data_IF_576508476246
#
_entry.id   IF_576508476246
#
_cell.length_a   1.000
_cell.length_b   1.000
_cell.length_c   1.000
_cell.angle_alpha   90.00
_cell.angle_beta   90.00
_cell.angle_gamma   90.00
#
_symmetry.space_group_name_H-M   'P 1'
#
loop_
_entity.id
_entity.type
_entity.pdbx_description
1 polymer ?
#
# COMPACT_ATOMS: atom_id res chain seq x y z
N UNK A 1 -37.30 7.96 39.58
CA UNK A 1 -36.96 8.60 38.17
C UNK A 1 -35.98 7.88 37.73
N UNK A 2 -35.99 7.54 36.78
CA UNK A 2 -34.65 6.63 36.22
C UNK A 2 -33.87 8.01 35.70
N UNK A 3 -32.23 8.09 35.94
CA UNK A 3 -31.83 9.34 35.37
C UNK A 3 -31.19 9.05 33.98
N UNK A 4 -31.52 9.27 33.15
CA UNK A 4 -32.15 8.39 31.35
C UNK A 4 -30.55 9.36 31.34
N UNK A 5 -29.41 8.13 31.47
CA UNK A 5 -27.82 8.60 31.24
C UNK A 5 -27.72 8.69 29.65
N UNK A 6 -26.95 9.62 29.16
CA UNK A 6 -27.25 9.64 27.84
C UNK A 6 -26.08 9.07 26.93
N UNK A 7 -25.94 9.19 26.10
CA UNK A 7 -24.84 7.39 25.30
C UNK A 7 -23.47 7.98 25.18
N UNK A 8 -23.39 9.76 24.96
CA UNK A 8 -22.68 10.40 25.37
C UNK A 8 -22.15 10.08 26.39
N UNK A 9 -22.28 10.29 27.58
CA UNK A 9 -21.90 10.34 29.38
C UNK A 9 -21.35 9.01 29.41
N UNK A 10 -21.94 7.90 28.96
CA UNK A 10 -21.50 6.43 29.31
C UNK A 10 -20.02 6.37 28.38
N UNK A 11 -19.81 7.06 27.45
CA UNK A 11 -18.48 6.98 26.16
C UNK A 11 -17.19 7.80 27.21
N UNK A 12 -17.94 9.02 27.70
CA UNK A 12 -17.16 9.89 27.98
C UNK A 12 -16.48 9.42 29.65
N UNK A 13 -17.50 8.68 29.98
CA UNK A 13 -16.98 8.27 31.53
C UNK A 13 -15.70 7.48 31.61
N UNK A 14 -15.78 6.70 30.65
CA UNK A 14 -14.68 5.15 30.38
C UNK A 14 -13.88 6.16 29.79
N UNK A 15 -13.86 6.98 28.78
CA UNK A 15 -12.63 7.59 27.98
C UNK A 15 -11.79 8.48 29.16
N UNK A 16 -12.57 8.96 29.68
CA UNK A 16 -11.94 9.66 31.54
C UNK A 16 -11.59 8.60 32.45
N UNK A 17 -11.96 7.30 32.50
CA UNK A 17 -11.42 6.37 33.31
C UNK A 17 -10.22 5.76 32.76
N UNK A 18 -10.49 5.58 31.46
CA UNK A 18 -9.01 4.79 30.59
C UNK A 18 -7.56 6.12 30.92
N UNK A 19 -7.88 7.41 31.10
CA UNK A 19 -7.08 8.25 31.28
C UNK A 19 -6.03 8.69 32.35
N UNK A 20 -6.84 8.02 33.27
CA UNK A 20 -6.32 8.24 34.76
C UNK A 20 -5.16 6.72 35.35
N UNK A 21 -5.37 5.89 34.48
CA UNK A 21 -4.99 4.88 34.63
C UNK A 21 -3.57 4.46 33.41
N UNK A 22 -3.39 4.96 32.38
CA UNK A 22 -2.92 3.69 31.28
C UNK A 22 -1.83 5.22 30.49
N UNK A 23 -0.45 4.69 30.58
CA UNK A 23 0.29 5.21 29.75
C UNK A 23 -0.33 5.41 28.18
N UNK A 24 -1.07 4.10 27.71
CA UNK A 24 -1.37 4.02 26.68
C UNK A 24 -3.21 3.75 26.47
N UNK A 25 -3.56 4.33 25.62
CA UNK A 25 -5.56 4.66 25.11
C UNK A 25 -5.80 3.58 24.73
N UNK A 26 -6.52 2.90 25.89
CA UNK A 26 -7.45 1.78 25.08
C UNK A 26 -8.93 2.03 24.91
N UNK A 27 -9.07 1.84 24.19
CA UNK A 27 -10.27 2.77 22.92
C UNK A 27 -11.84 1.83 23.58
N UNK A 28 -12.69 2.05 23.99
CA UNK A 28 -14.05 1.42 24.21
C UNK A 28 -15.07 1.45 22.95
N UNK A 29 -14.46 0.09 21.73
CA UNK A 29 -15.12 0.28 20.43
C UNK A 29 -15.83 -0.92 20.64
N UNK A 30 -15.91 -1.48 21.54
CA UNK A 30 -17.26 -2.78 21.22
C UNK A 30 -17.58 -2.28 21.83
N UNK A 31 -18.24 -1.25 23.32
CA UNK A 31 -18.96 -0.95 23.55
C UNK A 31 -19.46 0.32 22.33
N UNK A 32 -18.81 1.05 21.84
CA UNK A 32 -19.64 2.15 20.87
C UNK A 32 -20.19 1.22 19.82
N UNK A 33 -19.68 0.22 19.07
CA UNK A 33 -19.98 -0.62 18.06
C UNK A 33 -21.87 -0.79 18.92
N UNK A 34 -21.68 -1.23 19.65
CA UNK A 34 -23.14 -1.87 20.41
C UNK A 34 -24.30 -0.82 20.20
N UNK A 35 -23.74 0.86 20.72
CA UNK A 35 -24.40 1.84 20.41
C UNK A 35 -24.96 2.09 19.05
N UNK A 36 -23.96 2.00 18.15
CA UNK A 36 -24.34 1.94 16.74
C UNK A 36 -24.82 0.83 16.12
N UNK A 37 -25.54 -0.15 16.88
CA UNK A 37 -26.44 -1.77 17.10
C UNK A 37 -25.40 -2.34 15.59
N UNK A 38 -24.35 -1.87 15.64
CA UNK A 38 -23.24 -2.62 14.80
C UNK A 38 -22.57 -4.14 15.18
N UNK A 39 -22.80 -5.08 14.58
CA UNK A 39 -21.92 -6.26 14.93
C UNK A 39 -21.03 -6.20 14.34
N UNK A 40 -19.80 -6.32 14.94
CA UNK A 40 -18.30 -6.37 14.06
C UNK A 40 -18.16 -7.61 13.29
N UNK A 41 -17.46 -7.43 12.02
CA UNK A 41 -17.03 -8.97 11.54
C UNK A 41 -15.17 -9.23 11.70
N UNK A 42 -15.19 -10.57 11.67
CA UNK A 42 -13.88 -11.04 12.09
C UNK A 42 -12.64 -10.24 12.01
N UNK A 43 -13.11 -9.92 11.02
CA UNK A 43 -11.46 -8.51 10.49
C UNK A 43 -11.54 -7.45 11.17
N UNK A 44 -12.65 -7.14 11.31
CA UNK A 44 -12.84 -5.34 12.50
C UNK A 44 -12.50 -5.53 13.77
N UNK A 45 -12.72 -7.09 14.34
CA UNK A 45 -12.13 -7.33 15.46
C UNK A 45 -10.76 -7.23 15.37
N UNK A 46 -10.14 -8.46 14.40
CA UNK A 46 -8.75 -8.30 14.68
C UNK A 46 -8.22 -6.96 14.72
N UNK A 47 -8.73 -6.13 13.58
CA UNK A 47 -7.85 -4.59 13.91
C UNK A 47 -8.55 -3.85 14.95
N UNK A 48 -9.28 -3.81 15.81
CA UNK A 48 -9.50 -3.59 17.01
C UNK A 48 -8.46 -4.14 18.01
N UNK A 49 -8.47 -5.19 18.20
CA UNK A 49 -7.84 -5.81 19.31
C UNK A 49 -6.08 -5.61 18.61
N UNK A 50 -5.64 -5.36 17.28
CA UNK A 50 -4.65 -4.83 16.81
C UNK A 50 -4.29 -2.88 17.71
N UNK A 51 -5.36 -2.25 17.24
CA UNK A 51 -5.11 -0.77 18.09
C UNK A 51 -5.08 -0.73 19.40
N UNK A 52 -5.84 -1.79 19.99
CA UNK A 52 -6.07 -1.38 21.40
C UNK A 52 -4.85 -2.39 21.82
N UNK A 53 -3.66 -3.20 21.67
CA UNK A 53 -3.12 -3.56 21.96
C UNK A 53 -1.71 -2.63 22.32
N UNK A 54 -0.98 -2.38 23.52
CA UNK A 54 0.16 -1.23 23.78
C UNK A 54 1.34 -1.31 23.08
N UNK A 55 1.34 -3.08 22.97
CA UNK A 55 3.27 -3.40 22.15
C UNK A 55 2.99 -2.91 20.29
N UNK A 56 1.81 -2.47 19.79
CA UNK A 56 1.77 -1.79 18.39
C UNK A 56 1.29 -0.35 18.23
N UNK A 57 2.52 0.33 17.09
CA UNK A 57 2.18 1.47 17.06
C UNK A 57 1.93 1.84 15.34
N UNK A 58 1.81 1.04 14.59
CA UNK A 58 1.41 0.79 13.32
C UNK A 58 0.66 -0.53 13.12
N UNK A 59 -0.69 -0.23 12.71
CA UNK A 59 -1.25 -1.50 11.78
C UNK A 59 -1.50 -1.67 10.34
N UNK A 60 -1.04 -2.51 9.92
CA UNK A 60 -1.66 -2.76 8.38
C UNK A 60 -2.38 -3.89 8.40
N UNK A 61 -3.39 -3.49 7.40
CA UNK A 61 -4.75 -4.16 7.56
C UNK A 61 -4.72 -5.12 5.50
N UNK A 62 -4.29 -5.80 5.55
CA UNK A 62 -4.65 -6.33 4.21
C UNK A 62 -6.07 -7.01 4.11
N UNK A 63 -7.16 -6.56 3.70
CA UNK A 63 -8.79 -6.65 4.23
C UNK A 63 -9.26 -6.73 2.39
N UNK A 64 -9.89 -8.31 2.26
CA UNK A 64 -10.59 -8.00 1.00
C UNK A 64 -11.83 -7.08 1.09
N UNK A 65 -12.28 -7.28 -0.50
CA UNK A 65 -13.55 -6.37 -0.55
C UNK A 65 -15.09 -6.39 0.67
N UNK A 66 -15.72 -5.48 0.67
CA UNK A 66 -17.08 -5.65 1.56
C UNK A 66 -16.31 -6.06 2.58
N UNK A 67 -15.75 -6.26 3.44
CA UNK A 67 -15.15 -6.48 4.69
C UNK A 67 -15.71 -4.81 5.99
N UNK A 68 -16.00 -3.98 5.11
CA UNK A 68 -16.32 -2.24 5.86
C UNK A 68 -14.71 -1.79 6.44
N UNK A 69 -14.18 -1.69 5.73
CA UNK A 69 -12.70 -1.44 6.15
C UNK A 69 -12.62 0.10 6.17
N UNK A 70 -13.33 0.81 5.41
CA UNK A 70 -13.36 2.38 5.70
C UNK A 70 -14.65 2.49 6.67
N UNK A 71 -15.33 1.98 6.65
CA UNK A 71 -16.41 1.99 7.98
C UNK A 71 -15.83 1.62 9.39
N UNK A 72 -14.88 0.66 10.16
CA UNK A 72 -14.21 0.40 10.90
C UNK A 72 -13.21 1.78 11.57
N UNK A 73 -12.46 2.32 9.82
CA UNK A 73 -11.48 2.97 10.19
C UNK A 73 -11.78 4.14 10.98
N UNK A 74 -12.87 4.74 10.30
CA UNK A 74 -13.88 6.02 10.64
C UNK A 74 -14.59 5.53 12.19
N UNK A 75 -14.93 4.90 12.30
CA UNK A 75 -15.34 4.29 13.88
C UNK A 75 -14.22 4.58 14.95
N UNK A 76 -13.09 4.26 14.48
CA UNK A 76 -11.73 4.30 15.27
C UNK A 76 -11.80 5.47 15.69
N UNK A 77 -11.53 6.53 14.11
CA UNK A 77 -11.16 7.94 14.25
C UNK A 77 -11.91 8.40 15.14
N UNK A 78 -13.32 8.33 15.31
CA UNK A 78 -14.30 8.93 16.12
C UNK A 78 -13.92 8.75 17.20
N UNK A 79 -14.14 7.45 17.40
CA UNK A 79 -13.80 7.26 19.11
C UNK A 79 -12.09 7.80 19.56
N UNK A 80 -10.90 8.23 18.73
CA UNK A 80 -10.06 9.27 19.41
C UNK A 80 -10.57 10.63 19.69
N UNK A 81 -11.71 10.92 19.01
CA UNK A 81 -11.71 11.89 18.67
C UNK A 81 -12.87 12.76 19.42
N UNK A 82 -13.23 11.54 20.83
CA UNK A 82 -14.13 12.17 21.73
C UNK A 82 -12.91 12.04 22.82
N UNK A 83 -11.40 11.96 22.69
CA UNK A 83 -10.18 12.08 23.93
C UNK A 83 -10.73 14.03 23.51
N UNK A 84 -10.39 14.65 24.45
CA UNK A 84 -10.34 16.30 24.68
C UNK A 84 -8.94 16.81 23.53
N UNK A 85 -9.21 17.23 23.17
CA UNK A 85 -7.69 18.05 22.74
C UNK A 85 -7.38 17.09 21.31
N UNK A 86 -7.64 15.87 20.79
CA UNK A 86 -6.71 15.00 19.98
C UNK A 86 -6.82 15.35 18.58
N UNK A 87 -5.89 15.09 18.08
CA UNK A 87 -6.11 15.52 16.20
C UNK A 87 -5.74 13.87 15.76
N UNK A 88 -6.63 13.72 14.18
CA UNK A 88 -6.91 12.71 13.87
C UNK A 88 -6.82 13.07 12.12
N UNK A 89 -6.46 12.44 11.79
CA UNK A 89 -5.94 12.53 10.42
C UNK A 89 -6.37 11.42 9.51
N UNK A 90 -7.34 11.07 8.97
CA UNK A 90 -7.56 10.21 7.61
C UNK A 90 -7.32 10.45 5.74
N UNK A 91 -5.56 10.26 5.78
CA UNK A 91 -5.57 10.13 4.20
C UNK A 91 -6.11 8.67 3.12
N UNK A 92 -6.94 9.46 2.25
CA UNK A 92 -7.24 8.60 0.89
C UNK A 92 -6.44 8.86 0.00
N UNK A 93 -6.59 7.53 -1.19
CA UNK A 93 -5.43 8.02 -2.33
C UNK A 93 -5.72 9.25 -3.23
N UNK A 94 -7.17 10.02 -3.15
CA UNK A 94 -7.30 11.01 -3.65
C UNK A 94 -8.24 11.82 -2.68
N UNK A 95 -8.66 13.12 -3.45
CA UNK A 95 -9.71 14.10 -2.63
C UNK A 95 -11.38 13.32 -2.87
N UNK A 96 -11.71 12.37 -3.66
CA UNK A 96 -12.97 11.97 -4.06
C UNK A 96 -13.05 11.05 -3.04
N UNK A 97 -12.33 9.74 -2.72
CA UNK A 97 -12.29 8.87 -1.88
C UNK A 97 -12.34 9.83 -0.46
N UNK A 98 -11.73 11.01 -0.47
CA UNK A 98 -11.43 11.60 1.51
C UNK A 98 -13.01 12.24 1.63
N UNK A 99 -14.12 12.60 0.85
CA UNK A 99 -15.54 12.31 1.16
C UNK A 99 -16.54 11.93 1.72
N UNK A 100 -15.68 10.44 1.31
CA UNK A 100 -16.22 8.95 1.94
C UNK A 100 -16.25 9.31 3.32
N UNK A 101 -14.99 9.53 3.93
CA UNK A 101 -14.76 9.44 5.30
C UNK A 101 -15.40 10.90 5.62
N UNK A 102 -15.45 11.66 4.96
CA UNK A 102 -16.00 12.83 5.97
C UNK A 102 -17.42 12.88 6.14
N UNK A 103 -18.07 12.57 5.26
CA UNK A 103 -19.35 12.29 5.65
C UNK A 103 -19.63 11.32 6.43
N UNK A 104 -19.13 10.28 6.39
CA UNK A 104 -19.01 9.34 7.35
C UNK A 104 -18.79 9.87 9.05
N UNK A 105 -17.83 10.93 8.72
CA UNK A 105 -17.67 11.41 10.41
C UNK A 105 -18.72 12.31 10.92
N UNK A 106 -19.43 12.79 9.60
CA UNK A 106 -20.79 14.05 9.80
C UNK A 106 -21.60 13.08 10.48
N UNK A 107 -21.79 12.02 9.97
CA UNK A 107 -23.09 11.36 10.05
C UNK A 107 -23.09 10.46 11.91
N UNK A 108 -21.78 10.41 11.74
CA UNK A 108 -21.03 9.34 13.29
C UNK A 108 -21.01 10.63 14.71
N UNK A 109 -20.57 11.91 13.77
CA UNK A 109 -20.87 13.19 14.71
C UNK A 109 -22.71 13.23 15.33
N UNK A 110 -23.29 13.37 13.85
CA UNK A 110 -24.45 13.62 14.38
C UNK A 110 -25.08 12.27 14.99
N UNK A 111 -24.66 11.38 14.87
CA UNK A 111 -25.65 9.82 15.34
C UNK A 111 -25.41 10.21 16.96
N UNK A 112 -24.10 10.59 17.52
CA UNK A 112 -23.76 10.97 18.74
C UNK A 112 -24.53 12.14 19.73
N UNK A 113 -24.83 13.02 18.75
CA UNK A 113 -25.19 14.59 18.98
C UNK A 113 -23.96 15.09 19.54
N UNK A 114 -23.10 14.99 19.35
CA UNK A 114 -21.67 15.60 19.48
C UNK A 114 -21.86 17.50 18.95
N UNK A 115 -21.18 18.50 19.78
CA UNK A 115 -21.22 19.81 19.27
C UNK A 115 -20.27 19.99 18.65
N UNK A 116 -20.32 20.50 17.10
CA UNK A 116 -19.64 20.97 16.57
C UNK A 116 -19.15 22.36 16.48
N UNK A 117 -17.85 22.88 16.52
CA UNK A 117 -17.34 24.52 16.57
C UNK A 117 -17.13 24.73 15.15
N UNK A 118 -16.49 23.81 14.31
CA UNK A 118 -16.00 23.96 12.85
C UNK A 118 -16.40 22.81 12.26
N UNK A 119 -17.29 23.37 11.16
CA UNK A 119 -17.47 21.87 9.92
C UNK A 119 -16.82 22.74 8.51
N UNK A 120 -15.92 22.60 8.06
CA UNK A 120 -15.35 22.83 6.94
C UNK A 120 -15.09 21.78 5.65
N UNK A 121 -16.20 21.99 4.99
CA UNK A 121 -16.39 20.84 3.93
C UNK A 121 -15.61 21.20 2.63
N UNK A 122 -14.62 22.24 2.40
CA UNK A 122 -13.79 22.40 1.41
C UNK A 122 -12.85 22.04 2.27
N UNK A 123 -12.17 22.46 3.06
CA UNK A 123 -10.91 21.60 3.83
C UNK A 123 -10.95 20.62 4.46
N UNK A 124 -11.92 19.92 4.27
CA UNK A 124 -12.30 18.58 5.43
C UNK A 124 -11.66 18.37 6.39
N UNK A 125 -12.43 19.36 7.56
CA UNK A 125 -12.02 19.44 8.74
C UNK A 125 -13.06 19.77 9.37
N UNK A 126 -13.30 18.72 10.43
CA UNK A 126 -14.10 19.09 11.47
C UNK A 126 -13.64 19.45 12.98
N UNK A 127 -14.15 20.13 13.96
CA UNK A 127 -13.22 20.79 15.23
C UNK A 127 -14.80 20.37 16.08
N UNK A 128 -14.45 19.59 17.23
CA UNK A 128 -15.30 19.24 17.98
C UNK A 128 -15.55 20.06 19.45
N UNK A 129 -16.65 20.47 19.91
CA UNK A 129 -16.39 21.69 21.14
C UNK A 129 -15.18 21.08 22.50
N UNK A 130 -14.58 19.96 22.25
CA UNK A 130 -13.66 19.30 23.30
C UNK A 130 -12.28 19.23 22.68
N UNK A 131 -12.62 20.47 21.54
CA UNK A 131 -11.20 20.58 21.20
C UNK A 131 -10.53 19.80 20.14
N UNK A 132 -10.86 18.80 19.93
CA UNK A 132 -10.61 17.54 18.68
C UNK A 132 -10.69 17.84 17.50
N UNK A 133 -9.92 17.46 16.97
CA UNK A 133 -9.86 17.71 15.45
C UNK A 133 -10.06 16.76 14.36
N UNK A 134 -10.75 16.40 13.66
CA UNK A 134 -10.55 15.35 12.58
C UNK A 134 -10.22 16.38 11.54
N UNK A 135 -9.62 15.56 10.56
CA UNK A 135 -8.78 16.14 9.17
C UNK A 135 -8.81 14.96 8.22
N UNK A 136 -9.72 15.14 6.88
CA UNK A 136 -9.70 14.30 6.07
C UNK A 136 -8.63 14.88 4.80
N UNK A 137 -7.09 14.35 4.45
CA UNK A 137 -6.28 14.16 3.63
C UNK A 137 -6.21 13.69 2.47
N UNK A 138 -5.17 13.84 1.49
CA UNK A 138 -5.44 13.00 0.34
C UNK A 138 -3.54 12.48 0.05
N UNK A 139 -3.08 11.42 -0.03
CA UNK A 139 -1.97 11.29 -0.48
C UNK A 139 -1.22 12.29 -1.47
N UNK A 140 -2.08 12.91 -2.35
CA UNK A 140 -1.43 13.64 -3.25
C UNK A 140 -1.16 15.23 -2.98
N UNK A 141 -1.69 15.35 -1.83
CA UNK A 141 -2.19 16.87 -0.94
C UNK A 141 -1.28 17.05 0.55
N UNK A 142 -0.26 15.73 0.77
CA UNK A 142 0.53 15.35 1.98
C UNK A 142 0.78 16.69 2.74
N UNK A 143 1.74 17.66 2.21
CA UNK A 143 2.01 19.00 2.76
C UNK A 143 0.71 20.00 3.25
N UNK A 144 -0.20 19.47 2.78
CA UNK A 144 -1.41 20.44 4.05
C UNK A 144 -1.74 19.70 4.91
N UNK A 145 -1.30 18.62 5.37
CA UNK A 145 -1.48 18.01 6.58
C UNK A 145 -0.10 17.83 7.41
N UNK A 146 0.83 18.37 7.07
CA UNK A 146 1.87 18.62 7.91
C UNK A 146 1.79 19.30 8.69
N UNK A 147 3.12 19.89 9.90
CA UNK A 147 3.15 20.99 11.00
C UNK A 147 2.24 20.74 11.79
N UNK A 148 1.41 19.66 12.24
CA UNK A 148 0.75 19.33 13.48
C UNK A 148 1.22 17.86 14.01
N UNK A 149 0.80 18.12 15.13
CA UNK A 149 0.80 16.82 15.88
C UNK A 149 -0.43 15.73 16.38
N UNK A 150 -0.63 14.22 15.60
CA UNK A 150 -1.34 13.59 15.42
C UNK A 150 -1.35 12.73 16.55
N UNK A 151 -3.07 12.45 17.15
CA UNK A 151 -2.90 11.30 17.87
C UNK A 151 -2.80 9.80 16.91
N UNK A 152 -3.92 10.01 16.15
CA UNK A 152 -3.97 9.24 15.15
C UNK A 152 -3.87 9.36 13.73
N UNK A 153 -3.81 8.59 12.71
CA UNK A 153 -3.41 8.80 11.41
C UNK A 153 -3.79 7.68 10.35
N UNK A 154 -4.80 7.50 9.41
CA UNK A 154 -5.39 6.75 9.31
C UNK A 154 -5.17 6.66 7.61
N UNK A 155 -4.71 5.34 7.24
CA UNK A 155 -4.58 5.37 5.71
C UNK A 155 -5.66 4.29 5.10
N UNK A 156 -6.62 4.93 4.16
CA UNK A 156 -8.01 4.16 4.04
C UNK A 156 -7.53 3.98 2.37
N UNK A 157 -7.64 2.75 1.56
CA UNK A 157 -7.48 2.76 0.72
C UNK A 157 -5.61 2.61 0.30
N UNK A 158 -5.16 2.49 1.45
CA UNK A 158 -3.43 2.61 1.22
C UNK A 158 -2.78 2.05 -0.09
N UNK A 159 -3.06 1.01 -0.72
CA UNK A 159 -2.39 0.25 -2.08
C UNK A 159 -3.09 1.02 -2.96
N UNK A 160 -3.87 1.81 -3.35
CA UNK A 160 -4.60 3.03 -4.63
C UNK A 160 -3.24 4.22 -4.87
N UNK A 161 -2.47 4.39 -4.18
CA UNK A 161 -1.52 5.65 -4.39
C UNK A 161 -0.03 5.22 -3.74
N UNK A 162 0.93 4.99 -4.13
CA UNK A 162 1.80 5.70 -3.52
C UNK A 162 1.91 6.72 -2.39
N UNK A 163 1.90 6.22 -1.24
CA UNK A 163 2.17 7.33 0.22
C UNK A 163 3.62 7.04 0.96
N UNK A 164 4.40 5.94 0.11
CA UNK A 164 5.45 5.42 0.77
C UNK A 164 6.47 7.05 1.58
N UNK A 165 6.45 7.91 0.77
CA UNK A 165 7.21 9.48 1.31
C UNK A 165 6.50 10.02 1.78
N UNK A 166 5.09 10.01 1.70
CA UNK A 166 3.88 10.29 2.57
C UNK A 166 4.06 10.35 3.71
N UNK A 167 4.07 9.06 4.23
CA UNK A 167 4.23 8.75 5.40
C UNK A 167 5.46 8.56 6.28
N UNK A 168 6.63 8.21 5.29
CA UNK A 168 8.33 8.15 6.12
C UNK A 168 8.52 9.51 6.70
N UNK A 169 8.57 10.26 5.13
CA UNK A 169 9.45 11.86 5.77
C UNK A 169 8.35 12.52 6.04
N UNK A 170 6.79 12.67 5.56
CA UNK A 170 6.11 14.23 5.93
C UNK A 170 5.02 13.96 7.64
N UNK A 171 4.44 12.48 7.08
CA UNK A 171 3.68 12.30 8.34
C UNK A 171 4.22 11.62 9.38
N UNK A 172 4.83 10.49 9.08
CA UNK A 172 5.70 10.01 10.68
C UNK A 172 6.29 10.88 11.40
N UNK A 173 6.69 11.95 11.23
CA UNK A 173 7.32 12.95 12.69
C UNK A 173 6.43 13.35 12.91
N UNK A 174 4.88 13.53 12.32
CA UNK A 174 4.28 14.44 13.10
C UNK A 174 3.50 13.29 14.28
N UNK A 175 3.79 11.90 14.26
CA UNK A 175 3.51 11.51 15.59
C UNK A 175 4.64 11.35 16.61
N UNK A 176 4.51 12.63 17.09
CA UNK A 176 5.27 12.92 18.42
C UNK A 176 5.01 12.52 20.06
N UNK A 177 3.68 12.11 19.96
CA UNK A 177 3.10 11.55 21.20
C UNK A 177 3.34 10.51 21.61
N UNK A 178 3.52 9.99 22.74
CA UNK A 178 3.50 8.86 23.20
C UNK A 178 2.48 7.62 22.92
N UNK A 179 1.51 8.07 22.37
CA UNK A 179 0.21 6.98 22.08
C UNK A 179 -0.09 7.01 21.18
N UNK A 180 0.66 8.09 19.86
CA UNK A 180 0.24 8.09 19.32
C UNK A 180 0.32 6.57 17.93
N UNK A 181 -0.21 6.56 17.06
CA UNK A 181 -0.61 5.52 16.31
C UNK A 181 -0.85 5.91 14.72
N UNK A 182 -0.52 4.74 13.99
CA UNK A 182 -1.03 4.59 12.20
C UNK A 182 -1.45 3.57 12.03
N UNK A 183 -2.81 3.47 10.80
CA UNK A 183 -3.58 2.28 10.61
C UNK A 183 -3.54 2.53 9.30
N UNK A 184 -3.30 1.12 8.75
CA UNK A 184 -3.13 1.32 7.27
C UNK A 184 -4.07 0.31 6.64
N UNK A 185 -4.77 0.73 6.04
CA UNK A 185 -5.89 -0.48 5.53
C UNK A 185 -6.00 -0.23 4.18
N UNK A 186 -6.28 -1.80 3.10
CA UNK A 186 -6.33 -1.83 1.79
C UNK A 186 -6.74 -2.93 1.68
N UNK A 187 -7.41 -2.94 0.40
CA UNK A 187 -7.32 -4.51 -0.84
C UNK A 187 -5.79 -4.18 -0.86
N UNK A 188 -5.23 -5.30 -1.00
CA UNK A 188 -4.04 -5.59 -1.76
C UNK A 188 -3.53 -5.08 -3.11
N UNK A 189 -2.89 -4.84 -3.73
CA UNK A 189 -2.48 -4.40 -5.34
C UNK A 189 -1.21 -5.11 -5.82
N UNK A 190 -1.00 -6.09 -5.80
CA UNK A 190 0.18 -6.52 -6.06
C UNK A 190 1.57 -6.38 -4.82
N UNK A 191 2.86 -7.07 -5.23
CA UNK A 191 3.71 -7.09 -4.05
C UNK A 191 4.78 -5.74 -4.17
N UNK A 192 5.10 -5.39 -5.30
CA UNK A 192 5.61 -4.02 -5.90
C UNK A 192 5.25 -2.91 -5.24
N UNK A 193 4.65 -2.72 -3.94
CA UNK A 193 3.92 -1.26 -3.67
C UNK A 193 4.73 -0.93 -1.76
N UNK A 194 4.47 0.45 -1.56
CA UNK A 194 4.56 0.48 -0.25
C UNK A 194 3.90 0.37 1.02
N UNK A 195 2.37 0.08 0.76
CA UNK A 195 1.75 -0.94 1.26
C UNK A 195 1.78 -2.47 1.62
N UNK A 196 2.17 -3.02 0.65
CA UNK A 196 2.69 -4.24 0.74
C UNK A 196 4.18 -5.04 1.66
N UNK A 197 4.95 -3.26 1.13
CA UNK A 197 6.00 -3.34 2.29
C UNK A 197 5.65 -3.32 3.92
N UNK A 198 5.03 -2.79 3.78
CA UNK A 198 4.44 -2.13 5.47
C UNK A 198 3.93 -3.46 6.00
N UNK A 199 2.92 -3.77 5.04
CA UNK A 199 2.24 -5.25 5.89
C UNK A 199 2.98 -6.45 6.07
N UNK A 200 4.18 -6.22 5.29
CA UNK A 200 5.29 -7.51 5.64
C UNK A 200 6.41 -7.23 6.66
N UNK A 201 6.09 -5.70 7.04
CA UNK A 201 7.03 -5.70 7.93
C UNK A 201 6.29 -6.10 9.72
N UNK A 202 5.23 -5.93 9.69
CA UNK A 202 4.45 -7.23 10.53
C UNK A 202 4.88 -8.51 10.82
N UNK A 203 5.65 -9.01 9.83
CA UNK A 203 5.95 -10.52 10.23
C UNK A 203 7.38 -10.53 10.63
N UNK A 204 8.02 -9.17 10.56
CA UNK A 204 9.84 -9.59 11.07
C UNK A 204 10.12 -8.43 12.35
N UNK A 205 10.94 -9.18 13.14
CA UNK A 205 11.49 -9.19 14.17
C UNK A 205 12.07 -7.98 14.08
N UNK A 206 12.84 -6.86 13.09
CA UNK A 206 13.13 -6.00 13.11
C UNK A 206 12.11 -4.90 13.13
N UNK A 207 10.70 -5.17 13.05
CA UNK A 207 10.23 -3.94 13.78
C UNK A 207 8.56 -4.02 14.03
N UNK A 208 9.40 -4.52 15.52
CA UNK A 208 7.94 -5.02 16.88
C UNK A 208 6.99 -4.61 17.11
N UNK A 209 7.04 -2.77 16.93
CA UNK A 209 6.09 -2.14 16.88
C UNK A 209 4.96 -2.17 15.72
N UNK A 210 4.96 -2.70 14.93
CA UNK A 210 4.72 -3.32 14.08
C UNK A 210 3.56 -4.19 14.26
N UNK A 211 1.90 -4.71 13.18
CA UNK A 211 1.22 -5.23 13.66
C UNK A 211 0.40 -5.71 12.14
N UNK A 212 0.71 -6.94 11.33
CA UNK A 212 0.23 -6.86 9.74
C UNK A 212 -1.54 -8.03 10.02
N UNK A 213 -2.45 -7.20 9.84
CA UNK A 213 -3.88 -8.56 9.61
C UNK A 213 -4.02 -8.90 8.08
N UNK A 214 -4.61 -9.62 8.08
CA UNK A 214 -4.78 -10.58 6.82
C UNK A 214 -6.28 -10.91 6.83
N UNK A 215 -7.39 -10.58 5.91
CA UNK A 215 -8.80 -10.87 5.98
C UNK A 215 -9.36 -11.30 4.55
N UNK A 216 -9.74 -12.35 4.55
CA UNK A 216 -10.13 -13.00 3.19
C UNK A 216 -11.75 -12.68 3.24
N UNK A 217 -12.55 -13.02 1.93
CA UNK A 217 -13.46 -12.93 2.14
C UNK A 217 -14.38 -13.91 2.74
N UNK A 218 -13.91 -15.12 3.13
CA UNK A 218 -14.32 -16.20 4.25
C UNK A 218 -14.52 -15.67 5.60
N UNK A 219 -14.06 -14.23 5.71
CA UNK A 219 -14.03 -13.77 7.41
C UNK A 219 -15.21 -12.63 7.03
N UNK A 220 -15.93 -12.91 5.99
CA UNK A 220 -17.58 -12.17 6.19
C UNK A 220 -18.34 -13.16 6.14
N UNK A 221 -19.17 -13.80 7.10
CA UNK A 221 -20.19 -14.31 7.61
C UNK A 221 -21.25 -13.82 6.22
N UNK A 222 -21.53 -12.48 5.90
CA UNK A 222 -22.34 -11.67 5.11
C UNK A 222 -22.76 -12.06 3.76
N UNK A 223 -21.29 -12.70 3.25
CA UNK A 223 -21.27 -13.10 1.89
C UNK A 223 -21.78 -14.11 1.24
N UNK A 224 -22.42 -14.38 0.18
CA UNK A 224 -23.12 -14.95 -0.08
C UNK A 224 -22.40 -16.44 -0.89
N UNK A 225 -22.46 -17.54 -0.85
CA UNK A 225 -21.97 -18.42 -1.22
C UNK A 225 -21.89 -18.65 -3.36
N UNK A 226 -23.22 -17.94 -3.56
CA UNK A 226 -23.68 -17.18 -4.92
C UNK A 226 -23.54 -15.96 -4.95
N UNK A 227 -22.85 -14.86 -4.51
CA UNK A 227 -21.98 -13.92 -4.94
C UNK A 227 -20.56 -14.30 -5.28
N UNK A 228 -19.84 -15.22 -3.78
CA UNK A 228 -18.63 -15.71 -4.51
C UNK A 228 -18.31 -16.58 -5.71
N UNK A 229 -19.80 -17.52 -6.07
CA UNK A 229 -19.38 -17.82 -7.32
C UNK A 229 -19.65 -16.85 -8.64
N UNK A 230 -20.32 -16.11 -8.39
CA UNK A 230 -20.70 -14.22 -9.48
C UNK A 230 -18.98 -14.16 -9.82
N UNK A 231 -18.41 -13.92 -8.51
CA UNK A 231 -17.54 -13.42 -8.42
C UNK A 231 -16.11 -13.73 -9.27
N UNK A 232 -16.25 -15.29 -8.68
CA UNK A 232 -15.02 -16.09 -9.29
C UNK A 232 -15.77 -16.29 -11.27
N UNK A 233 -16.72 -15.97 -11.51
CA UNK A 233 -16.99 -16.12 -13.19
C UNK A 233 -16.73 -14.78 -13.69
N UNK A 234 -16.95 -13.94 -12.83
CA UNK A 234 -16.82 -12.89 -13.56
C UNK A 234 -15.08 -12.11 -13.69
N UNK A 235 -14.19 -12.32 -13.16
CA UNK A 235 -12.90 -12.22 -12.93
C UNK A 235 -11.91 -13.08 -12.94
N UNK A 236 -10.54 -12.63 -13.30
CA UNK A 236 -9.53 -13.80 -13.55
C UNK A 236 -9.05 -13.88 -11.96
N UNK A 237 -8.40 -15.39 -12.13
CA UNK A 237 -8.55 -15.68 -11.06
C UNK A 237 -7.42 -15.02 -9.69
N UNK A 238 -6.31 -14.40 -10.69
CA UNK A 238 -5.51 -13.34 -9.95
C UNK A 238 -6.08 -12.02 -9.53
N UNK A 239 -7.17 -11.48 -10.35
CA UNK A 239 -8.02 -10.75 -9.50
C UNK A 239 -9.17 -10.96 -8.44
N UNK A 240 -9.82 -12.44 -8.67
CA UNK A 240 -10.33 -13.09 -7.64
C UNK A 240 -9.64 -13.36 -5.92
N UNK A 241 -8.31 -13.18 -6.30
CA UNK A 241 -7.52 -13.46 -5.31
C UNK A 241 -7.12 -12.36 -4.55
N UNK A 242 -6.62 -11.66 -5.57
CA UNK A 242 -6.59 -10.14 -4.63
C UNK A 242 -7.41 -9.19 -3.99
N UNK A 243 -8.61 -9.14 -5.20
CA UNK A 243 -9.96 -8.77 -4.05
C UNK A 243 -10.60 -9.50 -3.73
N UNK A 244 -10.70 -10.63 -3.09
CA UNK A 244 -11.47 -11.55 -2.42
C UNK A 244 -10.37 -12.48 -0.98
N UNK A 245 -9.38 -13.03 -1.80
CA UNK A 245 -8.84 -13.53 -0.74
C UNK A 245 -7.73 -12.47 -0.02
N UNK A 246 -7.31 -11.32 -0.39
CA UNK A 246 -6.28 -10.04 0.18
C UNK A 246 -5.17 -10.92 -0.13
N UNK A 247 -5.16 -11.41 -1.65
CA UNK A 247 -3.50 -11.79 -1.77
C UNK A 247 -2.51 -10.69 -2.37
N UNK A 248 -1.39 -10.74 -2.00
CA UNK A 248 -0.52 -9.65 -2.57
C UNK A 248 0.13 -10.48 -3.90
N UNK A 249 0.25 -11.64 -3.84
CA UNK A 249 0.76 -12.07 -5.27
C UNK A 249 0.28 -11.76 -6.36
N UNK A 250 -0.51 -10.69 -6.85
CA UNK A 250 -0.77 -11.02 -8.30
C UNK A 250 -0.29 -9.91 -8.72
N UNK A 251 0.44 -9.76 -9.61
CA UNK A 251 1.30 -8.69 -10.34
C UNK A 251 -0.42 -7.95 -11.73
N UNK A 252 -0.69 -6.89 -11.54
CA UNK A 252 -1.20 -5.84 -12.14
C UNK A 252 -0.41 -6.01 -12.98
N UNK A 253 -0.37 -5.83 -14.52
CA UNK A 253 0.03 -5.66 -15.50
C UNK A 253 0.99 -7.06 -16.02
N UNK A 254 1.07 -7.96 -15.10
CA UNK A 254 1.67 -9.28 -15.76
C UNK A 254 0.99 -10.01 -17.22
N UNK A 255 1.81 -9.88 -18.15
CA UNK A 255 1.47 -10.09 -19.35
C UNK A 255 2.34 -11.60 -19.77
N UNK A 256 2.74 -12.52 -19.14
CA UNK A 256 3.43 -13.57 -18.78
C UNK A 256 3.09 -14.18 -17.33
N UNK A 257 2.14 -15.59 -17.34
CA UNK A 257 1.89 -16.07 -16.71
C UNK A 257 2.59 -17.41 -16.11
N UNK A 258 3.58 -17.32 -15.31
CA UNK A 258 4.68 -18.60 -15.18
C UNK A 258 4.46 -19.53 -13.75
N UNK A 259 4.53 -20.52 -13.67
CA UNK A 259 4.45 -21.35 -12.42
C UNK A 259 6.04 -21.11 -11.86
N UNK A 260 6.33 -20.56 -10.61
CA UNK A 260 7.58 -20.28 -10.16
C UNK A 260 8.09 -21.56 -9.75
N UNK A 261 7.32 -22.89 -9.46
CA UNK A 261 7.62 -23.88 -8.70
C UNK A 261 8.56 -24.83 -10.22
N UNK A 262 8.15 -24.62 -11.13
CA UNK A 262 8.42 -25.51 -12.14
C UNK A 262 8.64 -24.65 -13.36
N UNK A 263 9.35 -23.39 -12.99
CA UNK A 263 9.55 -22.87 -15.07
C UNK A 263 10.81 -21.63 -14.11
N UNK A 264 10.77 -21.66 -12.66
CA UNK A 264 12.16 -20.80 -12.46
C UNK A 264 12.83 -21.79 -11.95
N UNK A 265 14.18 -21.61 -12.59
CA UNK A 265 15.42 -22.67 -11.89
C UNK A 265 16.87 -21.36 -11.36
N UNK A 266 17.53 -22.30 -11.59
CA UNK A 266 19.13 -21.66 -10.72
C UNK A 266 19.80 -21.50 -12.40
N UNK A 267 19.82 -20.63 -12.58
CA UNK A 267 20.92 -20.34 -14.11
C UNK A 267 21.91 -20.17 -14.02
N UNK A 268 23.33 -19.74 -12.52
CA UNK A 268 24.20 -19.80 -12.06
C UNK A 268 25.25 -20.72 -13.31
N UNK A 269 24.92 -21.59 -13.04
CA UNK A 269 25.83 -22.41 -14.21
C UNK A 269 25.33 -23.39 -15.46
N UNK A 270 24.67 -22.31 -15.94
CA UNK A 270 23.89 -22.55 -17.33
C UNK A 270 25.14 -22.41 -18.15
N UNK A 271 25.45 -23.84 -18.95
CA UNK A 271 26.75 -23.78 -20.15
C UNK A 271 25.73 -23.17 -21.24
N UNK A 272 26.41 -22.10 -21.55
CA UNK A 272 25.63 -21.34 -22.78
C UNK A 272 26.53 -21.96 -24.07
N UNK A 273 27.23 -22.51 -24.23
CA UNK A 273 28.01 -22.83 -25.24
C UNK A 273 27.94 -23.08 -26.57
N UNK A 274 26.40 -23.81 -26.38
CA UNK A 274 25.38 -24.34 -27.48
C UNK A 274 24.41 -23.59 -27.67
N UNK A 275 24.45 -22.47 -26.99
CA UNK A 275 22.81 -21.69 -27.15
C UNK A 275 23.53 -20.35 -27.76
N UNK A 276 22.29 -19.70 -28.07
CA UNK A 276 22.15 -18.84 -29.02
C UNK A 276 22.13 -17.69 -27.55
N UNK A 277 22.75 -16.41 -27.44
CA UNK A 277 22.57 -15.84 -26.51
C UNK A 277 22.44 -14.22 -27.26
N UNK A 278 21.18 -13.64 -26.60
CA UNK A 278 20.25 -12.03 -27.27
C UNK A 278 19.80 -11.61 -25.64
N UNK A 279 20.14 -10.16 -26.16
CA UNK A 279 19.42 -9.46 -25.25
C UNK A 279 18.43 -8.09 -25.64
N UNK A 280 17.50 -8.14 -25.57
CA UNK A 280 16.93 -6.99 -25.21
C UNK A 280 16.86 -5.63 -24.05
N UNK A 281 17.06 -4.63 -24.83
CA UNK A 281 17.57 -3.41 -23.94
C UNK A 281 16.38 -1.84 -24.58
N UNK A 282 15.81 -1.64 -23.37
CA UNK A 282 15.10 -0.77 -23.38
C UNK A 282 15.46 0.54 -22.89
N UNK A 283 15.69 1.86 -23.40
CA UNK A 283 16.34 2.91 -22.35
C UNK A 283 15.80 4.22 -22.00
N UNK A 284 15.92 4.38 -20.36
CA UNK A 284 14.92 5.08 -19.79
C UNK A 284 15.53 6.04 -18.88
N UNK A 285 14.96 7.60 -18.46
CA UNK A 285 15.90 8.01 -17.91
C UNK A 285 15.31 8.09 -16.32
N UNK A 286 13.84 8.92 -16.88
CA UNK A 286 12.75 8.78 -15.31
C UNK A 286 11.71 7.33 -15.48
N UNK A 287 11.46 6.70 -16.51
CA UNK A 287 11.64 5.28 -16.80
C UNK A 287 12.82 4.26 -16.53
N UNK A 288 12.33 3.56 -15.44
CA UNK A 288 13.95 2.18 -15.62
C UNK A 288 14.77 1.97 -17.55
N UNK A 289 15.86 1.83 -16.79
CA UNK A 289 16.31 1.21 -18.29
C UNK A 289 16.03 -0.48 -17.62
N UNK A 290 15.56 -0.62 -19.09
CA UNK A 290 15.73 -2.31 -18.47
C UNK A 290 16.57 -3.46 -19.75
N UNK A 291 16.92 -4.05 -18.94
CA UNK A 291 17.81 -5.55 -20.37
C UNK A 291 17.16 -6.79 -19.72
N UNK A 292 16.97 -7.26 -20.48
CA UNK A 292 16.64 -9.06 -20.60
C UNK A 292 17.81 -9.69 -21.42
N UNK A 293 18.55 -10.43 -20.50
CA UNK A 293 19.01 -11.90 -21.31
C UNK A 293 19.11 -12.85 -21.32
N UNK A 294 18.32 -13.48 -23.02
CA UNK A 294 17.67 -14.49 -22.96
C UNK A 294 18.76 -15.58 -23.63
N UNK A 295 18.74 -17.01 -23.25
CA UNK A 295 19.60 -18.00 -24.05
C UNK A 295 18.53 -18.94 -24.75
N UNK A 296 18.60 -19.57 -25.95
CA UNK A 296 17.91 -20.08 -26.87
C UNK A 296 18.60 -21.47 -26.98
N UNK A 297 17.77 -22.75 -26.38
CA UNK A 297 18.47 -24.04 -26.74
C UNK A 297 17.96 -24.65 -27.68
N UNK A 298 18.73 -24.33 -28.49
CA UNK A 298 18.67 -25.50 -29.87
C UNK A 298 18.32 -27.06 -29.53
N UNK A 299 18.56 -27.81 -28.99
CA UNK A 299 18.56 -28.92 -28.71
C UNK A 299 17.50 -29.26 -27.94
N UNK A 300 16.63 -28.16 -27.31
CA UNK A 300 15.33 -28.29 -26.36
C UNK A 300 14.35 -27.67 -27.08
N UNK A 301 14.15 -26.85 -27.79
CA UNK A 301 13.62 -25.70 -28.66
C UNK A 301 12.94 -24.77 -27.54
N UNK A 302 13.49 -24.30 -26.49
CA UNK A 302 13.59 -23.34 -25.19
C UNK A 302 14.37 -22.52 -25.11
N UNK A 303 13.60 -21.62 -24.92
CA UNK A 303 13.75 -19.98 -24.31
C UNK A 303 14.18 -19.91 -23.02
N UNK A 304 15.32 -19.60 -22.58
CA UNK A 304 15.48 -18.93 -21.43
C UNK A 304 15.93 -17.96 -20.98
N UNK A 305 14.99 -17.37 -19.72
CA UNK A 305 15.76 -15.60 -19.20
C UNK A 305 16.32 -16.14 -18.63
N UNK A 306 17.64 -15.81 -18.37
CA UNK A 306 19.40 -15.92 -17.90
C UNK A 306 19.56 -15.30 -16.63
N UNK A 307 19.17 -13.92 -17.04
CA UNK A 307 19.72 -12.50 -16.53
C UNK A 307 18.70 -11.28 -16.66
N UNK A 308 18.58 -10.55 -15.79
CA UNK A 308 18.06 -8.99 -16.39
C UNK A 308 18.83 -7.70 -15.67
N UNK A 309 18.54 -6.86 -15.86
CA UNK A 309 18.54 -5.42 -15.35
C UNK A 309 17.86 -4.70 -15.49
N UNK A 310 17.70 -3.78 -14.44
CA UNK A 310 16.84 -3.19 -14.15
C UNK A 310 16.80 -1.78 -13.37
N UNK A 311 16.98 -0.26 -13.80
CA UNK A 311 17.21 0.18 -12.85
C UNK A 311 16.71 2.19 -13.33
N UNK A 312 16.90 2.47 -12.55
CA UNK A 312 16.46 4.06 -12.86
C UNK A 312 17.29 5.54 -12.51
N UNK A 313 17.31 6.13 -12.89
CA UNK A 313 18.28 7.93 -12.41
C UNK A 313 19.18 7.48 -12.19
N UNK A 314 19.91 6.73 -12.94
CA UNK A 314 21.12 6.86 -13.69
C UNK A 314 21.50 7.32 -14.48
N UNK A 315 23.01 7.73 -14.57
CA UNK A 315 23.84 8.54 -16.16
C UNK A 315 23.94 7.35 -17.13
N UNK A 316 23.91 7.74 -18.20
CA UNK A 316 23.80 6.63 -19.68
C UNK A 316 25.30 5.72 -18.79
N UNK A 317 26.40 5.89 -19.03
CA UNK A 317 27.79 5.33 -18.43
C UNK A 317 27.68 4.84 -17.35
N UNK A 318 26.58 4.96 -16.14
CA UNK A 318 26.50 4.02 -15.53
C UNK A 318 25.33 2.96 -15.58
N UNK A 319 24.50 2.82 -16.55
CA UNK A 319 23.83 1.73 -17.02
C UNK A 319 24.74 1.10 -17.68
N UNK A 320 25.48 1.70 -18.69
CA UNK A 320 26.15 1.03 -19.93
C UNK A 320 27.56 0.05 -19.03
N UNK A 321 28.07 0.36 -17.39
CA UNK A 321 29.17 -0.31 -17.32
C UNK A 321 28.42 -1.59 -16.70
N UNK A 322 26.68 -1.36 -16.14
CA UNK A 322 26.63 -2.67 -15.64
C UNK A 322 26.23 -3.53 -16.95
N UNK A 323 25.53 -3.26 -17.87
CA UNK A 323 25.31 -3.49 -18.94
C UNK A 323 26.82 -4.41 -19.67
N UNK A 324 27.33 -3.81 -19.72
CA UNK A 324 28.60 -4.60 -20.06
C UNK A 324 29.16 -6.05 -19.25
N UNK A 325 28.78 -5.95 -17.67
CA UNK A 325 29.08 -7.25 -17.12
C UNK A 325 28.09 -8.26 -17.25
N UNK A 326 26.77 -7.71 -17.68
CA UNK A 326 26.25 -8.74 -18.57
C UNK A 326 26.73 -9.14 -20.06
N UNK A 327 26.69 -8.40 -20.87
CA UNK A 327 27.48 -8.70 -22.10
C UNK A 327 28.80 -10.42 -21.87
N UNK A 328 29.84 -9.50 -20.67
CA UNK A 328 30.99 -10.26 -20.09
C UNK A 328 30.41 -11.61 -20.19
N UNK A 329 29.36 -11.68 -18.86
CA UNK A 329 29.16 -12.71 -18.10
C UNK A 329 28.20 -13.92 -19.31
N UNK A 330 27.54 -13.20 -20.24
CA UNK A 330 26.95 -14.37 -20.95
C UNK A 330 26.91 -14.28 -22.31
N UNK A 331 28.37 -14.05 -22.88
CA UNK A 331 28.66 -13.55 -23.96
C UNK A 331 27.84 -13.38 -25.12
N UNK A 332 27.23 -12.41 -25.04
CA UNK A 332 25.61 -12.05 -25.45
C UNK A 332 26.03 -11.72 -27.09
N UNK A 333 25.62 -12.31 -27.86
CA UNK A 333 25.89 -12.57 -29.10
C UNK A 333 25.23 -11.08 -30.50
N UNK A 334 23.90 -10.87 -29.50
CA UNK A 334 23.13 -9.49 -30.01
C UNK A 334 22.56 -8.80 -29.19
N UNK A 335 22.35 -7.62 -29.19
CA UNK A 335 21.83 -6.80 -28.83
C UNK A 335 20.49 -6.10 -29.52
N UNK A 336 19.15 -6.25 -29.08
CA UNK A 336 18.11 -5.49 -29.34
C UNK A 336 17.63 -4.38 -28.58
N UNK A 337 17.55 -3.29 -29.37
CA UNK A 337 17.22 -1.87 -28.59
C UNK A 337 15.96 -1.14 -29.30
N UNK A 338 15.16 -0.90 -28.90
CA UNK A 338 13.80 -0.17 -29.26
C UNK A 338 14.69 1.18 -29.93
N UNK A 339 14.08 1.30 -30.95
CA UNK A 339 13.99 2.04 -32.31
C UNK A 339 13.46 3.63 -31.76
N UNK A 340 12.45 3.59 -30.83
CA UNK A 340 11.63 4.64 -30.07
C UNK A 340 12.52 5.48 -29.05
N UNK A 341 14.01 5.00 -28.70
CA UNK A 341 15.09 5.57 -27.83
C UNK A 341 15.07 6.56 -28.41
N UNK A 342 14.97 8.12 -28.62
CA UNK A 342 15.43 9.19 -29.69
C UNK A 342 16.00 9.83 -28.60
N UNK A 343 16.76 9.46 -27.64
CA UNK A 343 18.12 10.45 -26.82
C UNK A 343 19.23 9.52 -27.49
N UNK A 344 19.25 8.52 -27.91
CA UNK A 344 20.67 7.96 -28.59
C UNK A 344 21.13 8.13 -29.91
N UNK A 345 19.70 9.04 -30.45
CA UNK A 345 19.95 9.39 -31.97
C UNK A 345 20.70 10.58 -32.33
N UNK A 346 20.20 11.80 -30.90
CA UNK A 346 20.70 13.09 -31.19
C UNK A 346 21.79 13.66 -31.14
N UNK A 347 23.16 12.51 -31.21
CA UNK A 347 24.39 13.56 -31.47
C UNK A 347 25.21 12.80 -33.00
N UNK A 348 24.36 12.29 -33.77
CA UNK A 348 25.24 11.75 -35.50
C UNK A 348 24.25 11.72 -35.95
N UNK A 349 24.65 12.63 -36.97
CA UNK A 349 25.20 12.84 -38.36
C UNK A 349 26.22 11.78 -38.86
N UNK A 350 26.00 10.77 -39.53
CA UNK A 350 26.43 10.39 -40.99
C UNK A 350 26.73 8.37 -40.53
N UNK A 351 26.61 8.01 -41.10
CA UNK A 351 26.97 6.30 -42.14
C UNK A 351 27.13 5.18 -41.14
N UNK A 352 26.74 4.19 -41.41
CA UNK A 352 27.19 2.91 -41.47
C UNK A 352 27.50 2.16 -40.08
N UNK A 353 26.53 1.61 -39.36
CA UNK A 353 27.03 0.80 -38.39
C UNK A 353 25.89 -0.43 -38.38
N UNK A 354 26.80 -1.51 -38.54
CA UNK A 354 26.09 -2.68 -39.00
C UNK A 354 26.54 -3.65 -37.96
N UNK A 355 26.77 -3.35 -36.95
CA UNK A 355 27.07 -4.29 -35.97
C UNK A 355 26.50 -4.06 -34.45
N UNK A 356 25.31 -4.95 -33.49
CA UNK A 356 25.28 -4.82 -32.01
C UNK A 356 26.13 -4.10 -31.13
N UNK A 357 27.40 -4.59 -31.10
CA UNK A 357 28.59 -3.96 -30.24
C UNK A 357 28.98 -2.48 -29.87
N UNK A 358 28.80 -1.77 -31.19
CA UNK A 358 29.00 -0.81 -32.23
C UNK A 358 28.01 0.11 -31.10
N UNK A 359 26.89 -0.35 -31.08
CA UNK A 359 25.16 0.42 -30.29
C UNK A 359 25.93 1.10 -28.87
N UNK A 360 26.64 -0.37 -28.02
CA UNK A 360 27.33 -0.63 -26.50
C UNK A 360 28.55 0.32 -26.24
N UNK A 361 29.47 0.26 -27.44
CA UNK A 361 30.73 1.15 -27.55
C UNK A 361 30.39 2.86 -27.92
N UNK A 362 29.42 3.16 -27.84
CA UNK A 362 29.09 4.53 -28.42
C UNK A 362 27.74 4.83 -27.31
N UNK A 363 27.15 4.33 -26.61
CA UNK A 363 26.53 4.49 -25.34
C UNK A 363 27.90 4.42 -24.16
N UNK A 364 28.86 3.40 -24.29
CA UNK A 364 30.05 3.43 -23.13
C UNK A 364 31.13 4.76 -23.73
#
# INVERSE_FOLDING_TARGET
>A
MAVEVSRRDIISDEIVELKSEAKFLKLPIFPYLELLNVTPLPSQIAIINAINNPKYRFVSAAVSRRQGKTYIANIIGQLVSLVPGSNILIMSPNYSLSQISFDLQRNLIKHFDLEVTKDNAKDKVIEISNGSTVRMGSINQVDSCVGRSYDLIIFDEAALADGKDAFNVALRPTLDKDNSKAIFISTPRGRNNWFSEFFYRGFSDEFPEWCSIRATYKDNPRMSETDIAEARKSMSEAEFKQEYEADFNTYEGQIWKFNFETQVKDFSQLDTSRMDVFAGLDVGYKDPTAMCVIAYDWDKEQYHLVDEYFDAERTTEQHAAEIQKLIDRWDIDYIYIDSAAQQTRSEEHTSELQSPMYLVCRLL
#
